data_IF_044539242174
#
_entry.id   IF_044539242174
#
_cell.length_a   1.000
_cell.length_b   1.000
_cell.length_c   1.000
_cell.angle_alpha   90.00
_cell.angle_beta   90.00
_cell.angle_gamma   90.00
#
_symmetry.space_group_name_H-M   'P 1'
#
loop_
_entity.id
_entity.type
_entity.pdbx_description
1 polymer ?
#
# COMPACT_ATOMS: atom_id res chain seq x y z
N UNK A 1 18.17 -18.93 -0.54
CA UNK A 1 16.96 -18.71 -0.48
C UNK A 1 17.20 -16.95 -0.26
N UNK A 2 17.36 -16.42 0.92
CA UNK A 2 17.65 -15.50 0.93
C UNK A 2 18.61 -14.45 -0.33
N UNK A 3 19.56 -14.96 -0.56
CA UNK A 3 20.41 -14.12 -1.62
C UNK A 3 19.44 -14.43 -2.89
N UNK A 4 18.85 -15.84 -3.31
CA UNK A 4 18.30 -15.79 -4.95
C UNK A 4 16.77 -14.60 -5.12
N UNK A 5 16.22 -14.87 -3.74
CA UNK A 5 15.34 -13.13 -3.51
C UNK A 5 16.02 -12.14 -3.75
N UNK A 6 17.55 -11.81 -3.06
CA UNK A 6 17.92 -10.14 -3.26
C UNK A 6 18.12 -10.06 -4.25
N UNK A 7 18.57 -11.22 -5.36
CA UNK A 7 18.97 -11.39 -6.99
C UNK A 7 17.96 -11.01 -7.30
N UNK A 8 16.86 -11.42 -7.38
CA UNK A 8 15.58 -10.95 -7.98
C UNK A 8 14.90 -10.10 -8.00
N UNK A 9 15.11 -9.28 -7.20
CA UNK A 9 14.57 -7.90 -6.20
C UNK A 9 15.89 -6.92 -7.09
N UNK A 10 16.94 -7.02 -7.26
CA UNK A 10 17.90 -6.40 -8.07
C UNK A 10 17.74 -6.43 -9.48
N UNK A 11 17.21 -7.47 -10.26
CA UNK A 11 17.26 -7.76 -11.63
C UNK A 11 15.78 -7.18 -12.09
N UNK A 12 14.71 -7.29 -11.04
CA UNK A 12 13.08 -6.51 -11.42
C UNK A 12 13.63 -4.77 -11.53
N UNK A 13 14.42 -4.30 -10.49
CA UNK A 13 14.98 -2.79 -10.25
C UNK A 13 15.84 -2.77 -11.55
N UNK A 14 16.62 -3.66 -11.70
CA UNK A 14 17.76 -2.86 -13.30
C UNK A 14 16.54 -3.23 -14.33
N UNK A 15 16.00 -3.92 -14.70
CA UNK A 15 14.55 -4.09 -15.79
C UNK A 15 13.83 -2.53 -15.78
N UNK A 16 13.10 -2.12 -14.83
CA UNK A 16 12.41 -1.35 -14.39
C UNK A 16 13.22 0.19 -15.09
N UNK A 17 14.24 -0.21 -14.74
CA UNK A 17 15.12 1.40 -15.16
C UNK A 17 15.99 1.57 -16.47
N UNK A 18 16.08 0.32 -17.06
CA UNK A 18 16.43 0.02 -18.29
C UNK A 18 15.71 0.60 -19.19
N UNK A 19 14.24 0.27 -18.60
CA UNK A 19 12.96 0.30 -19.33
C UNK A 19 12.99 2.12 -19.74
N UNK A 20 12.83 2.31 -18.69
CA UNK A 20 12.73 3.96 -18.29
C UNK A 20 14.10 4.20 -18.97
N UNK A 21 15.35 4.20 -19.15
CA UNK A 21 16.10 4.88 -19.71
C UNK A 21 15.93 4.55 -21.21
N UNK A 22 15.98 3.98 -21.54
CA UNK A 22 15.07 3.56 -23.08
C UNK A 22 14.08 4.12 -24.15
N UNK A 23 13.41 4.46 -22.79
CA UNK A 23 12.19 5.52 -23.21
C UNK A 23 12.50 6.92 -23.48
N UNK A 24 13.07 7.34 -22.10
CA UNK A 24 13.99 9.00 -21.85
C UNK A 24 15.14 8.81 -23.20
N UNK A 25 15.61 8.05 -23.74
CA UNK A 25 16.13 8.42 -24.72
C UNK A 25 15.38 9.00 -25.92
N UNK A 26 15.04 7.22 -26.09
CA UNK A 26 13.55 7.25 -27.52
C UNK A 26 13.10 8.09 -27.80
N UNK A 27 12.40 9.16 -26.35
CA UNK A 27 11.11 9.82 -26.12
C UNK A 27 11.56 10.91 -27.18
N UNK A 28 10.59 11.58 -27.93
CA UNK A 28 11.12 12.96 -28.88
C UNK A 28 10.10 13.84 -28.52
N UNK A 29 11.00 14.31 -26.57
CA UNK A 29 10.38 15.55 -26.45
C UNK A 29 10.40 16.87 -27.60
N UNK A 30 9.06 17.23 -28.11
CA UNK A 30 9.24 18.71 -29.28
C UNK A 30 8.40 19.36 -27.94
N UNK A 31 9.20 21.15 -28.34
CA UNK A 31 9.29 22.13 -27.68
C UNK A 31 7.69 21.59 -26.66
N UNK A 32 8.40 22.04 -25.38
CA UNK A 32 8.21 21.99 -23.76
C UNK A 32 6.48 23.09 -24.14
N UNK A 33 5.91 22.87 -24.24
CA UNK A 33 4.71 24.08 -24.54
C UNK A 33 3.97 23.73 -23.08
N UNK A 34 3.43 25.22 -22.92
CA UNK A 34 2.81 24.68 -21.54
C UNK A 34 1.15 24.46 -21.04
N UNK A 35 0.45 23.81 -22.43
CA UNK A 35 -0.50 23.60 -22.28
C UNK A 35 -0.43 22.07 -22.46
N UNK A 36 0.78 21.36 -22.73
CA UNK A 36 0.64 20.00 -22.69
C UNK A 36 1.69 19.86 -21.56
N UNK A 37 1.86 20.38 -20.43
CA UNK A 37 2.49 20.19 -19.11
C UNK A 37 1.66 20.75 -17.76
N UNK A 38 0.33 21.32 -18.35
CA UNK A 38 -1.00 21.71 -17.42
C UNK A 38 -1.76 20.30 -17.19
N UNK A 39 -2.38 20.10 -16.25
CA UNK A 39 -3.35 19.42 -16.16
C UNK A 39 -4.22 18.73 -16.93
N UNK A 40 -4.61 17.98 -17.59
CA UNK A 40 -5.55 17.90 -18.48
C UNK A 40 -6.90 17.84 -17.48
N UNK A 41 -7.93 18.35 -17.65
CA UNK A 41 -9.33 18.97 -17.11
C UNK A 41 -10.11 18.89 -18.56
N UNK A 42 -10.20 18.08 -19.50
CA UNK A 42 -11.24 18.20 -20.87
C UNK A 42 -11.04 19.34 -21.34
N UNK A 43 -9.75 20.03 -21.76
CA UNK A 43 -9.50 21.28 -22.14
C UNK A 43 -10.15 22.68 -21.00
N UNK A 44 -10.05 22.64 -20.07
CA UNK A 44 -10.60 23.74 -19.40
C UNK A 44 -9.36 23.93 -17.84
N UNK A 45 -9.01 25.11 -17.79
CA UNK A 45 -7.92 25.61 -17.09
C UNK A 45 -8.67 25.29 -15.47
N UNK A 46 -7.53 24.51 -14.50
CA UNK A 46 -8.18 23.77 -13.50
C UNK A 46 -8.48 25.09 -12.51
N UNK A 47 -9.64 25.55 -12.61
CA UNK A 47 -10.32 26.46 -11.45
C UNK A 47 -9.96 26.51 -10.04
N UNK A 48 -9.64 25.40 -9.23
CA UNK A 48 -9.30 25.45 -7.79
C UNK A 48 -7.96 24.50 -7.96
N UNK A 49 -7.22 24.36 -6.47
CA UNK A 49 -5.72 23.96 -6.76
C UNK A 49 -6.28 22.36 -6.50
N UNK A 50 -5.89 21.23 -7.08
CA UNK A 50 -6.15 20.24 -7.13
C UNK A 50 -5.97 19.28 -5.69
N UNK A 51 -5.73 19.91 -4.40
CA UNK A 51 -5.89 19.73 -3.00
C UNK A 51 -6.83 20.40 -2.92
N UNK A 52 -8.33 19.63 -2.68
CA UNK A 52 -9.26 19.70 -2.08
C UNK A 52 -9.31 19.29 -0.82
N UNK A 53 -10.22 19.15 -0.07
CA UNK A 53 -10.43 18.42 1.22
C UNK A 53 -10.72 17.14 1.23
N UNK A 54 -10.53 16.27 1.59
CA UNK A 54 -10.82 15.42 0.79
C UNK A 54 -11.88 14.42 1.48
N UNK A 55 -12.58 14.07 0.59
CA UNK A 55 -13.78 13.79 1.41
C UNK A 55 -13.68 12.71 3.12
N UNK A 56 -14.72 12.86 4.12
CA UNK A 56 -14.10 12.33 5.47
C UNK A 56 -14.17 10.71 5.19
N UNK A 57 -15.01 9.97 4.53
CA UNK A 57 -15.52 8.53 4.08
C UNK A 57 -14.26 8.29 3.86
N UNK A 58 -13.44 8.44 2.84
CA UNK A 58 -11.68 7.89 2.43
C UNK A 58 -10.73 8.26 3.77
N UNK A 59 -10.84 8.84 4.93
CA UNK A 59 -10.43 9.20 5.89
C UNK A 59 -10.95 8.08 6.43
N UNK A 60 -11.52 7.87 6.99
CA UNK A 60 -11.94 6.41 8.24
C UNK A 60 -11.63 4.87 7.66
N UNK A 61 -11.85 4.97 5.94
CA UNK A 61 -11.61 4.12 5.43
C UNK A 61 -10.21 3.41 5.86
N UNK A 62 -8.95 4.60 5.76
CA UNK A 62 -8.12 4.52 5.93
C UNK A 62 -7.27 4.10 7.58
N UNK A 63 -8.11 4.81 8.27
CA UNK A 63 -8.13 4.95 10.11
C UNK A 63 -8.46 3.32 10.46
N UNK A 64 -9.47 2.93 9.97
CA UNK A 64 -9.82 1.31 9.75
C UNK A 64 -9.01 0.57 9.65
N UNK A 65 -8.34 0.57 8.24
CA UNK A 65 -7.35 -0.39 7.61
C UNK A 65 -5.93 0.07 8.77
N UNK A 66 -5.47 1.09 9.32
CA UNK A 66 -4.27 1.06 10.07
C UNK A 66 -4.88 0.04 11.50
N UNK A 67 -5.67 0.51 12.13
CA UNK A 67 -6.48 -0.17 13.12
C UNK A 67 -6.23 -2.01 12.78
N UNK A 68 -6.57 -2.80 11.85
CA UNK A 68 -6.66 -3.74 11.28
C UNK A 68 -4.94 -4.03 11.35
N UNK A 69 -4.54 -3.65 10.48
CA UNK A 69 -3.35 -4.09 10.32
C UNK A 69 -2.56 -4.51 11.78
N UNK A 70 -2.91 -4.03 12.79
CA UNK A 70 -2.05 -3.61 14.33
C UNK A 70 -2.95 -5.00 14.79
N UNK A 71 -4.06 -5.09 14.35
CA UNK A 71 -4.62 -5.88 15.16
C UNK A 71 -4.21 -7.70 14.39
N UNK A 72 -3.65 -7.85 13.07
CA UNK A 72 -3.54 -8.84 11.91
C UNK A 72 -2.08 -8.73 12.80
N UNK A 73 -1.23 -8.20 13.23
CA UNK A 73 0.25 -8.19 13.37
C UNK A 73 0.18 -9.12 14.81
N UNK A 74 -0.24 -8.78 15.77
CA UNK A 74 -1.07 -9.24 17.06
C UNK A 74 -1.09 -10.43 16.68
N UNK A 75 -2.27 -10.80 16.37
CA UNK A 75 -2.81 -11.94 15.95
C UNK A 75 -1.79 -13.03 15.08
N UNK A 76 -0.75 -13.08 14.43
CA UNK A 76 0.44 -13.62 14.09
C UNK A 76 1.55 -14.10 15.08
N UNK A 77 1.37 -12.95 16.22
CA UNK A 77 2.77 -12.93 16.60
C UNK A 77 1.55 -14.64 18.05
N UNK A 78 0.70 -14.26 18.04
CA UNK A 78 -0.51 -14.98 19.11
C UNK A 78 -0.37 -16.99 18.42
N UNK A 79 -0.61 -16.56 17.16
CA UNK A 79 -0.38 -17.92 16.01
C UNK A 79 1.07 -18.72 16.32
N UNK A 80 2.15 -18.03 16.56
CA UNK A 80 3.42 -18.52 17.00
C UNK A 80 3.89 -18.98 18.14
N UNK A 81 3.20 -18.14 19.16
CA UNK A 81 3.23 -18.79 20.33
C UNK A 81 1.79 -19.79 21.19
N UNK A 82 1.01 -20.25 19.87
CA UNK A 82 0.28 -21.07 20.19
C UNK A 82 0.81 -22.56 19.74
N UNK A 83 1.88 -22.99 19.31
CA UNK A 83 2.62 -24.30 18.59
C UNK A 83 2.86 -24.78 19.73
N UNK A 84 3.57 -24.08 20.84
CA UNK A 84 3.71 -24.72 21.61
C UNK A 84 2.57 -25.60 22.93
N UNK A 85 1.42 -25.55 22.42
CA UNK A 85 0.13 -26.44 22.81
C UNK A 85 -0.20 -25.82 24.19
N UNK A 86 0.28 -24.93 24.65
CA UNK A 86 -0.24 -24.05 25.44
C UNK A 86 -1.41 -24.30 25.79
N UNK A 87 -2.51 -24.33 26.85
CA UNK A 87 -4.01 -24.50 26.95
C UNK A 87 -4.49 -23.18 27.00
N UNK A 88 -3.71 -22.58 27.73
CA UNK A 88 -3.79 -20.90 28.35
C UNK A 88 -3.82 -19.85 27.29
N UNK A 89 -2.69 -20.15 25.95
CA UNK A 89 -2.54 -19.80 25.22
C UNK A 89 -3.54 -19.35 24.02
N UNK A 90 -4.13 -20.55 24.14
CA UNK A 90 -5.42 -21.08 22.75
C UNK A 90 -6.40 -20.65 23.44
N UNK A 91 -7.06 -20.40 24.75
CA UNK A 91 -7.76 -19.40 25.02
C UNK A 91 -7.52 -18.45 25.19
N UNK A 92 -6.68 -17.71 24.97
CA UNK A 92 -6.14 -16.48 25.15
C UNK A 92 -6.71 -15.80 23.53
N UNK A 93 -6.40 -16.49 22.34
CA UNK A 93 -6.64 -16.95 20.81
C UNK A 93 -8.11 -16.91 20.63
N UNK A 94 -8.60 -17.60 20.90
CA UNK A 94 -10.26 -17.43 20.86
C UNK A 94 -11.15 -16.44 21.27
N UNK A 95 -10.39 -16.25 22.39
CA UNK A 95 -11.23 -14.80 23.14
C UNK A 95 -10.70 -13.25 22.37
N UNK A 96 -9.61 -13.69 21.66
CA UNK A 96 -9.15 -12.28 20.75
C UNK A 96 -9.93 -12.46 19.45
N UNK A 97 -9.87 -13.88 18.73
CA UNK A 97 -10.90 -13.99 17.94
C UNK A 97 -12.14 -13.60 18.03
N UNK A 98 -12.58 -13.80 19.39
CA UNK A 98 -14.35 -13.29 19.31
C UNK A 98 -14.05 -11.47 19.64
N UNK A 99 -13.21 -11.01 20.09
CA UNK A 99 -13.26 -9.39 19.95
C UNK A 99 -13.10 -9.07 18.54
N UNK A 100 -12.19 -9.78 17.76
CA UNK A 100 -12.10 -9.19 16.10
C UNK A 100 -13.50 -9.13 15.34
N UNK A 101 -13.82 -10.13 15.76
CA UNK A 101 -15.21 -10.17 15.30
C UNK A 101 -16.51 -9.17 15.53
N UNK A 102 -16.48 -8.64 17.04
CA UNK A 102 -17.35 -7.70 17.48
C UNK A 102 -16.82 -6.62 16.54
N UNK A 103 -16.06 -6.27 16.97
CA UNK A 103 -15.04 -5.04 16.28
C UNK A 103 -15.02 -4.95 14.78
N UNK A 104 -15.67 -5.60 13.62
CA UNK A 104 -16.15 -5.73 12.87
C UNK A 104 -17.82 -5.70 12.48
N UNK A 105 -18.16 -6.13 13.48
CA UNK A 105 -19.73 -5.73 13.06
C UNK A 105 -20.55 -4.34 13.83
#
# INVERSE_FOLDING_TARGET
IIINIILTLITLILISTILLSINFIISKKTYINQEKISPFKCGFNPSSRVRLSFSRQFFIINLIFLIFNIEIALLLSLIILSINFNPFIIIYLFIFLFILILGLY
#
